data_IF_032492046019
#
_entry.id   IF_032492046019
#
_cell.length_a   1.000
_cell.length_b   1.000
_cell.length_c   1.000
_cell.angle_alpha   90.00
_cell.angle_beta   90.00
_cell.angle_gamma   90.00
#
_symmetry.space_group_name_H-M   'P 1'
#
loop_
_entity.id
_entity.type
_entity.pdbx_description
1 polymer ?
#
# COMPACT_ATOMS: atom_id res chain seq x y z
N UNK A 1 9.69 -23.28 25.69
CA UNK A 1 8.38 -22.46 25.39
C UNK A 1 8.61 -22.39 23.53
N UNK A 2 7.60 -23.08 23.38
CA UNK A 2 7.30 -23.20 21.72
C UNK A 2 6.62 -21.87 21.30
N UNK A 3 7.15 -20.71 21.04
CA UNK A 3 6.73 -19.56 20.21
C UNK A 3 5.59 -20.01 18.79
N UNK A 4 4.91 -19.54 18.85
CA UNK A 4 3.78 -19.74 17.99
C UNK A 4 3.68 -18.55 16.71
N UNK A 5 3.69 -18.86 15.29
CA UNK A 5 3.49 -17.31 14.69
C UNK A 5 1.78 -18.14 14.54
N UNK A 6 0.78 -16.68 14.16
CA UNK A 6 -0.18 -16.74 13.77
C UNK A 6 -0.16 -15.59 12.69
N UNK A 7 -0.58 -15.65 11.81
CA UNK A 7 -1.22 -14.54 10.54
C UNK A 7 -2.76 -14.91 10.16
N UNK A 8 -2.85 -12.87 10.60
CA UNK A 8 -4.29 -12.57 10.01
C UNK A 8 -4.67 -11.76 9.26
N UNK A 9 -5.48 -12.06 8.55
CA UNK A 9 -5.80 -11.50 7.39
C UNK A 9 -6.55 -10.03 7.62
N UNK A 10 -6.70 -9.32 7.81
CA UNK A 10 -7.53 -8.09 8.14
C UNK A 10 -8.72 -7.26 7.21
N UNK A 11 -9.52 -6.67 7.46
CA UNK A 11 -10.16 -5.67 6.63
C UNK A 11 -10.71 -4.36 7.02
N UNK A 12 -10.91 -3.64 6.37
CA UNK A 12 -11.26 -2.08 6.89
C UNK A 12 -10.22 -1.23 7.45
N UNK A 13 -9.03 -1.88 7.14
CA UNK A 13 -7.49 -0.90 7.65
C UNK A 13 -7.60 0.42 5.86
N UNK A 14 -7.31 1.56 6.57
CA UNK A 14 -7.48 2.08 5.11
C UNK A 14 -6.54 3.53 5.97
N UNK A 15 -5.72 3.42 7.26
CA UNK A 15 -4.99 4.69 7.21
C UNK A 15 -3.66 3.80 8.04
N UNK A 16 -2.42 4.35 8.04
CA UNK A 16 -1.28 4.37 8.94
C UNK A 16 -1.58 4.54 10.09
N UNK A 17 -2.42 5.13 10.60
CA UNK A 17 -2.75 5.32 12.26
C UNK A 17 -3.54 3.86 12.52
N UNK A 18 -4.60 3.66 11.41
CA UNK A 18 -4.83 2.57 12.16
C UNK A 18 -4.21 0.89 12.71
N UNK A 19 -2.79 1.12 11.35
CA UNK A 19 -1.72 -0.08 12.13
C UNK A 19 -1.71 -0.04 13.28
N UNK A 20 -0.99 1.42 13.94
CA UNK A 20 -0.44 1.53 15.13
C UNK A 20 -1.38 1.03 16.20
N UNK A 21 -2.82 1.59 15.77
CA UNK A 21 -3.59 1.30 16.70
C UNK A 21 -4.05 -0.46 17.27
N UNK A 22 -3.75 -1.23 16.02
CA UNK A 22 -3.69 -2.44 15.97
C UNK A 22 -2.83 -3.49 16.64
N UNK A 23 -1.54 -3.20 16.35
CA UNK A 23 -0.33 -3.31 17.00
C UNK A 23 -0.69 -3.10 18.62
N UNK A 24 -1.15 -1.88 18.74
CA UNK A 24 -1.35 -1.81 20.18
C UNK A 24 -2.52 -2.98 20.92
N UNK A 25 -3.48 -2.97 20.44
CA UNK A 25 -4.70 -3.43 20.51
C UNK A 25 -3.96 -4.86 20.99
N UNK A 26 -3.28 -5.48 19.60
CA UNK A 26 -3.06 -7.07 19.59
C UNK A 26 -1.59 -7.06 20.89
N UNK A 27 -0.78 -6.09 20.90
CA UNK A 27 0.03 -6.75 21.62
C UNK A 27 -0.24 -6.44 23.70
N UNK A 28 -1.48 -6.38 23.40
CA UNK A 28 -2.24 -6.18 24.72
C UNK A 28 -3.18 -7.17 25.22
N UNK A 29 -2.75 -8.36 23.94
CA UNK A 29 -3.42 -9.88 24.52
C UNK A 29 -2.38 -10.45 25.05
N UNK A 30 -2.74 -11.34 26.11
CA UNK A 30 -2.52 -11.91 27.13
C UNK A 30 -1.28 -13.09 26.38
N UNK A 31 -0.11 -13.31 26.33
CA UNK A 31 0.37 -14.43 25.71
C UNK A 31 1.48 -13.88 24.51
N UNK A 32 1.05 -12.80 23.91
CA UNK A 32 1.28 -12.29 22.77
C UNK A 32 3.08 -11.74 23.80
N UNK A 33 3.82 -12.13 22.44
CA UNK A 33 5.00 -11.68 22.71
C UNK A 33 5.60 -10.32 21.89
N UNK A 34 5.46 -10.89 20.45
CA UNK A 34 5.22 -9.40 19.53
C UNK A 34 3.90 -9.40 18.59
N UNK A 35 3.70 -8.44 18.24
CA UNK A 35 2.69 -8.06 16.99
C UNK A 35 3.26 -7.15 15.70
N UNK A 36 2.99 -7.76 14.62
CA UNK A 36 3.35 -6.90 13.61
C UNK A 36 2.36 -6.57 12.61
N UNK A 37 1.91 -5.74 12.18
CA UNK A 37 1.01 -5.32 11.39
C UNK A 37 1.36 -4.64 10.19
N UNK A 38 0.67 -5.05 8.50
CA UNK A 38 1.26 -4.53 7.77
C UNK A 38 0.07 -3.89 6.66
N UNK A 39 -0.10 -2.68 6.75
CA UNK A 39 -1.46 -2.34 5.74
C UNK A 39 -0.78 -2.77 4.44
N UNK A 40 0.28 -2.46 3.76
CA UNK A 40 -0.15 -2.77 2.28
C UNK A 40 -0.44 -4.68 2.27
N UNK A 41 -0.29 -5.61 2.80
CA UNK A 41 -0.73 -6.30 2.70
C UNK A 41 -1.74 -6.99 3.20
N UNK A 42 -2.62 -5.97 3.96
CA UNK A 42 -3.53 -6.28 4.98
C UNK A 42 -3.68 -7.28 5.81
N UNK A 43 -2.10 -7.45 6.46
CA UNK A 43 -1.86 -8.72 7.36
C UNK A 43 -1.72 -8.14 8.92
N UNK A 44 -1.96 -9.12 9.41
CA UNK A 44 -0.91 -9.09 10.84
C UNK A 44 -0.52 -10.23 11.33
N UNK A 45 1.02 -10.10 11.50
CA UNK A 45 1.91 -11.30 12.09
C UNK A 45 1.58 -11.41 13.95
N UNK A 46 1.35 -12.20 14.58
CA UNK A 46 1.51 -12.11 15.77
C UNK A 46 2.00 -13.62 16.41
N UNK A 47 2.81 -13.23 17.40
CA UNK A 47 3.68 -13.80 17.83
C UNK A 47 3.22 -14.91 19.36
N UNK A 48 3.12 -15.82 19.32
CA UNK A 48 2.23 -16.23 20.87
C UNK A 48 3.16 -17.12 21.65
N UNK A 49 2.91 -17.22 23.19
CA UNK A 49 3.60 -18.55 23.47
C UNK A 49 2.82 -19.92 23.73
N UNK A 50 1.38 -19.31 23.66
CA UNK A 50 0.91 -20.25 23.44
C UNK A 50 -0.07 -20.93 22.22
N UNK A 51 -0.24 -22.02 21.65
CA UNK A 51 -0.80 -21.86 20.79
C UNK A 51 -2.31 -22.22 20.19
N UNK A 52 -3.19 -22.33 19.56
CA UNK A 52 -4.43 -22.36 18.63
C UNK A 52 -5.52 -21.55 19.37
N UNK A 53 -5.43 -21.47 20.91
CA UNK A 53 -6.79 -20.84 21.73
C UNK A 53 -6.28 -19.13 21.87
N UNK A 54 -5.17 -19.06 20.90
CA UNK A 54 -5.24 -17.56 21.02
C UNK A 54 -5.54 -16.95 19.51
N UNK A 55 -5.45 -17.67 18.44
CA UNK A 55 -6.05 -17.40 17.36
C UNK A 55 -7.50 -17.02 17.00
N UNK A 56 -8.39 -17.51 18.00
CA UNK A 56 -9.86 -16.73 18.27
C UNK A 56 -10.02 -15.72 19.05
N UNK A 57 -9.06 -15.87 19.89
CA UNK A 57 -9.33 -14.62 20.88
C UNK A 57 -8.38 -13.07 20.10
N UNK A 58 -7.49 -13.56 19.35
CA UNK A 58 -7.03 -12.14 18.51
C UNK A 58 -7.84 -11.77 17.35
N UNK A 59 -8.64 -12.79 16.73
CA UNK A 59 -10.19 -12.21 16.13
C UNK A 59 -10.94 -11.46 16.44
N UNK A 60 -10.91 -11.71 18.17
CA UNK A 60 -12.16 -11.19 18.36
C UNK A 60 -11.96 -10.15 19.12
N UNK A 61 -10.51 -9.51 19.57
CA UNK A 61 -10.06 -8.43 19.76
C UNK A 61 -9.69 -7.47 18.49
N UNK A 62 -9.80 -7.83 17.25
CA UNK A 62 -9.57 -7.29 16.26
C UNK A 62 -11.28 -6.85 15.84
N UNK A 63 -12.19 -7.86 16.21
CA UNK A 63 -13.28 -7.17 15.52
C UNK A 63 -13.83 -6.30 16.64
N UNK A 64 -13.81 -6.26 18.01
CA UNK A 64 -13.74 -5.08 19.15
C UNK A 64 -13.21 -3.87 18.34
N UNK A 65 -12.30 -3.64 18.13
CA UNK A 65 -11.41 -2.91 17.19
C UNK A 65 -12.17 -2.20 16.25
N UNK A 66 -12.87 -2.76 15.91
CA UNK A 66 -14.01 -2.54 14.55
C UNK A 66 -13.10 -2.65 13.28
N UNK A 67 -12.65 -3.35 12.83
CA UNK A 67 -11.88 -4.01 11.40
C UNK A 67 -12.31 -5.80 11.79
N UNK A 68 -12.43 -6.33 10.48
CA UNK A 68 -12.89 -8.13 10.58
C UNK A 68 -11.08 -8.26 10.63
N UNK A 69 -11.44 -9.65 11.06
CA UNK A 69 -10.34 -10.38 10.97
C UNK A 69 -10.76 -12.01 10.69
N UNK A 70 -9.82 -12.59 10.04
CA UNK A 70 -9.43 -14.41 9.83
C UNK A 70 -7.75 -14.51 9.61
N UNK A 71 -8.26 -15.84 11.18
CA UNK A 71 -6.92 -16.34 11.09
C UNK A 71 -6.59 -17.09 9.56
N UNK A 72 -5.42 -16.83 9.24
CA UNK A 72 -4.80 -17.22 8.02
C UNK A 72 -3.96 -18.93 8.42
N UNK A 73 -4.87 -20.29 8.37
CA UNK A 73 -3.78 -21.35 8.54
C UNK A 73 -2.34 -21.43 8.47
N UNK A 74 -1.61 -21.31 9.34
CA UNK A 74 0.02 -21.63 9.14
C UNK A 74 0.35 -23.38 8.43
N UNK A 75 0.24 -23.27 7.07
CA UNK A 75 0.56 -24.47 6.38
C UNK A 75 -0.13 -23.83 4.90
N UNK A 76 -0.82 -22.73 4.33
CA UNK A 76 -0.62 -22.41 2.87
C UNK A 76 0.65 -21.64 2.72
N UNK A 77 1.33 -22.51 1.75
CA UNK A 77 2.13 -22.09 1.21
C UNK A 77 2.25 -20.31 0.56
N UNK A 78 3.24 -19.87 1.30
CA UNK A 78 3.52 -18.67 0.90
C UNK A 78 3.69 -18.08 -0.40
N UNK A 79 2.00 -17.77 -1.10
CA UNK A 79 1.99 -16.89 -2.34
C UNK A 79 2.61 -15.33 -2.43
N UNK A 80 4.14 -15.11 -1.79
CA UNK A 80 4.74 -14.25 -1.91
C UNK A 80 5.92 -15.00 -3.19
N UNK A 81 4.55 -14.24 -4.72
CA UNK A 81 5.93 -14.42 -5.67
C UNK A 81 4.97 -14.00 -7.38
N UNK A 82 3.43 -13.47 -7.12
CA UNK A 82 2.38 -13.66 -8.55
C UNK A 82 2.51 -11.50 -8.09
N UNK A 83 2.39 -10.95 -7.07
CA UNK A 83 2.23 -9.59 -7.10
C UNK A 83 3.62 -8.65 -7.61
N UNK A 84 4.56 -9.19 -7.82
CA UNK A 84 5.87 -8.69 -7.92
C UNK A 84 6.08 -8.23 -9.22
N UNK A 85 6.17 -9.34 -9.81
CA UNK A 85 6.12 -8.93 -11.78
C UNK A 85 5.37 -8.09 -12.15
N UNK A 86 4.11 -7.95 -11.24
CA UNK A 86 2.62 -7.54 -12.35
C UNK A 86 3.56 -5.81 -11.87
N UNK A 87 3.78 -5.47 -10.54
CA UNK A 87 3.83 -4.17 -10.12
C UNK A 87 5.13 -3.98 -10.67
N UNK A 88 6.46 -4.43 -11.25
CA UNK A 88 7.23 -3.86 -11.77
C UNK A 88 7.12 -3.54 -13.17
N UNK A 89 6.22 -4.60 -13.98
CA UNK A 89 6.03 -3.92 -15.34
C UNK A 89 5.31 -2.89 -15.58
N UNK A 90 4.40 -2.69 -14.62
CA UNK A 90 3.78 -1.36 -14.47
C UNK A 90 5.19 0.08 -14.15
N UNK A 91 5.88 -0.49 -12.95
CA UNK A 91 7.11 0.25 -13.11
C UNK A 91 8.08 0.49 -14.39
N UNK A 92 8.34 -0.42 -14.93
CA UNK A 92 9.15 -0.28 -16.09
C UNK A 92 8.19 0.27 -17.58
N UNK A 93 6.97 0.28 -17.65
CA UNK A 93 5.94 1.08 -18.14
C UNK A 93 6.10 2.09 -18.38
N UNK A 94 5.89 2.70 -17.20
CA UNK A 94 6.11 4.29 -16.78
C UNK A 94 6.79 4.93 -16.72
N UNK A 95 8.36 4.07 -16.35
CA UNK A 95 9.94 4.65 -16.55
C UNK A 95 10.20 5.16 -18.32
N UNK A 96 9.76 4.18 -18.56
CA UNK A 96 9.72 4.23 -20.46
C UNK A 96 9.21 5.14 -20.93
N UNK A 97 8.21 4.79 -20.78
CA UNK A 97 6.81 6.23 -21.17
C UNK A 97 7.14 7.50 -20.71
N UNK A 98 8.03 8.02 -19.40
CA UNK A 98 8.81 8.89 -18.94
C UNK A 98 10.19 9.63 -19.81
N UNK A 99 10.64 8.48 -20.06
CA UNK A 99 12.07 8.12 -20.38
C UNK A 99 11.73 9.67 -21.76
N UNK A 100 11.34 9.68 -22.64
CA UNK A 100 11.25 11.04 -24.00
C UNK A 100 10.84 11.90 -23.75
N UNK A 101 10.28 12.51 -22.02
CA UNK A 101 10.02 13.33 -21.51
C UNK A 101 11.43 13.87 -20.65
N UNK A 102 11.77 13.39 -19.84
CA UNK A 102 13.64 13.52 -19.43
C UNK A 102 14.35 13.18 -20.42
N UNK A 103 14.51 12.60 -21.53
CA UNK A 103 15.77 12.64 -22.39
C UNK A 103 16.07 14.26 -22.65
N UNK A 104 15.29 15.17 -23.46
CA UNK A 104 16.04 16.72 -23.74
C UNK A 104 16.60 17.19 -22.42
N UNK A 105 16.43 17.01 -20.89
CA UNK A 105 16.90 17.30 -20.18
C UNK A 105 18.84 16.58 -19.56
N UNK A 106 18.69 15.33 -20.08
CA UNK A 106 19.62 14.84 -19.91
C UNK A 106 20.66 14.71 -20.94
N UNK A 107 20.48 15.38 -22.10
CA UNK A 107 21.52 15.58 -23.53
C UNK A 107 20.87 17.24 -23.88
N UNK A 108 21.98 18.35 -23.26
CA UNK A 108 21.77 19.60 -23.74
C UNK A 108 22.59 19.64 -24.92
N UNK A 109 22.09 20.32 -25.88
CA UNK A 109 22.40 20.25 -27.41
C UNK A 109 21.97 19.23 -28.44
N UNK A 110 21.31 18.78 -28.11
CA UNK A 110 20.25 18.33 -29.28
C UNK A 110 18.84 19.27 -29.03
N UNK A 111 18.34 19.91 -30.34
CA UNK A 111 17.17 20.38 -30.54
C UNK A 111 15.99 19.34 -30.80
N UNK A 112 15.95 17.81 -30.20
CA UNK A 112 14.88 16.94 -29.88
C UNK A 112 13.99 17.03 -28.75
N UNK A 113 13.34 18.48 -29.39
CA UNK A 113 12.64 18.83 -28.23
C UNK A 113 11.03 18.51 -29.04
N UNK A 114 10.27 17.54 -28.37
CA UNK A 114 9.12 16.58 -28.60
C UNK A 114 8.15 17.87 -28.85
N UNK A 115 7.06 17.94 -29.76
CA UNK A 115 6.13 19.07 -30.24
C UNK A 115 5.58 19.26 -29.03
N UNK A 116 5.10 20.47 -28.42
CA UNK A 116 4.30 20.17 -27.25
C UNK A 116 2.90 20.29 -27.10
N UNK A 117 2.04 19.72 -28.48
CA UNK A 117 0.80 18.65 -28.17
C UNK A 117 1.49 17.18 -27.63
N UNK A 118 2.30 17.04 -28.18
CA UNK A 118 2.59 15.84 -27.75
C UNK A 118 3.22 14.92 -26.54
N UNK A 119 4.31 16.22 -25.75
CA UNK A 119 4.33 16.30 -24.76
C UNK A 119 2.83 16.46 -23.94
N UNK A 120 2.31 17.38 -24.30
CA UNK A 120 0.65 16.99 -23.42
C UNK A 120 0.71 16.07 -23.18
N UNK A 121 0.29 15.22 -24.55
CA UNK A 121 -0.44 14.09 -24.60
C UNK A 121 0.09 12.79 -23.85
N UNK A 122 1.63 12.76 -24.30
CA UNK A 122 2.82 11.84 -23.19
C UNK A 122 2.31 11.97 -21.65
N UNK A 123 2.40 13.06 -21.54
CA UNK A 123 2.43 14.01 -19.65
C UNK A 123 0.77 13.31 -19.12
N UNK A 124 -0.47 13.56 -19.85
CA UNK A 124 -1.60 12.95 -19.77
C UNK A 124 -1.62 11.77 -19.14
N UNK A 125 -0.99 11.06 -20.33
CA UNK A 125 -1.14 9.39 -20.39
C UNK A 125 -0.61 8.79 -19.19
N UNK A 126 1.06 9.34 -18.98
CA UNK A 126 1.64 9.02 -17.78
C UNK A 126 0.59 9.31 -16.59
N UNK A 127 0.62 10.73 -16.23
CA UNK A 127 -0.37 11.50 -14.68
C UNK A 127 -1.44 10.56 -14.63
N UNK A 128 -2.32 10.64 -15.73
CA UNK A 128 -3.54 10.19 -15.45
C UNK A 128 -4.24 8.42 -15.40
N UNK A 129 -2.87 8.44 -16.58
CA UNK A 129 -3.19 6.63 -16.98
C UNK A 129 -2.47 6.09 -15.78
N UNK A 130 -1.28 6.05 -15.31
CA UNK A 130 -0.41 5.59 -14.68
C UNK A 130 -0.82 6.04 -13.40
N UNK A 131 -0.87 7.50 -13.12
CA UNK A 131 -0.50 7.82 -11.73
C UNK A 131 -2.47 7.67 -10.99
N UNK A 132 -3.21 7.07 -12.04
CA UNK A 132 -4.84 7.31 -11.26
C UNK A 132 -4.68 6.66 -10.00
N UNK A 133 -4.10 5.99 -9.59
CA UNK A 133 -4.20 5.43 -8.75
C UNK A 133 -4.16 6.20 -7.45
N UNK A 134 -3.33 7.62 -7.50
CA UNK A 134 -3.16 8.51 -6.46
C UNK A 134 -3.97 9.10 -6.24
N UNK A 135 -4.98 9.55 -7.60
CA UNK A 135 -5.82 10.31 -7.49
C UNK A 135 -7.03 9.34 -6.86
N UNK A 136 -7.57 8.38 -7.12
CA UNK A 136 -8.32 7.44 -6.38
C UNK A 136 -7.97 7.52 -4.99
N UNK A 137 -6.82 7.40 -4.32
CA UNK A 137 -6.22 7.33 -3.06
C UNK A 137 -6.91 8.78 -2.45
N UNK A 138 -6.48 9.84 -3.04
CA UNK A 138 -6.24 11.17 -2.94
C UNK A 138 -8.74 11.54 -2.80
N UNK A 139 -9.16 11.10 -3.56
CA UNK A 139 -10.36 11.68 -3.28
C UNK A 139 -11.10 10.63 -2.16
N UNK A 140 -10.28 9.02 -1.91
CA UNK A 140 -10.69 8.37 -1.14
C UNK A 140 -10.53 9.31 0.48
N UNK A 141 -9.50 10.00 0.62
CA UNK A 141 -8.78 10.76 2.00
C UNK A 141 -9.62 12.00 1.60
N UNK A 142 -10.12 12.17 1.07
CA UNK A 142 -11.07 13.51 1.25
C UNK A 142 -12.02 13.06 1.64
N UNK A 143 -12.92 12.01 0.63
CA UNK A 143 -14.17 11.30 1.71
C UNK A 143 -14.48 10.89 3.35
N UNK A 144 -12.68 10.50 3.51
CA UNK A 144 -12.89 9.81 4.58
C UNK A 144 -12.28 11.12 5.70
N UNK A 145 -12.03 12.22 5.48
CA UNK A 145 -11.66 13.58 6.28
C UNK A 145 -10.12 13.45 6.64
N UNK A 146 -9.25 12.62 6.45
CA UNK A 146 -7.86 12.39 6.44
C UNK A 146 -6.99 12.81 5.60
N UNK A 147 -6.03 13.20 5.81
CA UNK A 147 -4.87 13.45 4.98
C UNK A 147 -3.86 12.45 4.29
N UNK A 148 -3.77 12.32 3.11
CA UNK A 148 -2.50 11.08 2.84
C UNK A 148 -2.30 11.67 1.74
N UNK A 149 -0.85 10.94 1.71
CA UNK A 149 0.33 11.30 0.96
C UNK A 149 -0.14 11.47 -0.84
N UNK A 150 -0.92 10.65 -0.85
CA UNK A 150 -1.72 10.58 -2.36
C UNK A 150 -2.94 11.69 -2.69
N UNK A 151 -3.02 12.40 -1.43
CA UNK A 151 -3.46 14.14 -1.26
C UNK A 151 -2.07 14.89 -2.18
N UNK A 152 -1.52 14.93 -1.32
CA UNK A 152 0.07 16.07 -1.97
C UNK A 152 0.11 15.69 -2.99
N UNK A 153 0.79 14.11 -3.55
CA UNK A 153 0.90 13.93 -4.80
C UNK A 153 -0.05 14.57 -5.83
N UNK A 154 -1.62 14.53 -5.89
CA UNK A 154 -2.08 14.33 -6.59
C UNK A 154 -2.24 16.09 -6.95
N UNK A 155 -2.75 16.93 -5.75
CA UNK A 155 -2.89 18.48 -5.63
C UNK A 155 -1.52 19.32 -6.40
N UNK A 156 -0.13 18.62 -5.95
CA UNK A 156 1.11 18.80 -6.71
C UNK A 156 1.25 18.70 -8.10
N UNK A 157 0.91 17.26 -8.65
CA UNK A 157 1.20 16.99 -10.25
C UNK A 157 0.00 17.69 -10.94
N UNK A 158 -1.47 18.21 -10.19
CA UNK A 158 -2.83 18.54 -11.04
C UNK A 158 -2.44 20.43 -10.88
N UNK A 159 -1.85 20.52 -10.03
CA UNK A 159 -1.07 22.51 -9.62
C UNK A 159 0.13 22.45 -11.07
N UNK A 160 1.15 21.47 -11.42
CA UNK A 160 2.20 21.41 -12.09
C UNK A 160 1.63 21.43 -13.60
N UNK A 161 0.41 20.77 -13.67
CA UNK A 161 -0.27 20.23 -15.00
C UNK A 161 -1.16 21.23 -16.17
N UNK A 162 -1.87 21.89 -15.53
CA UNK A 162 -2.53 23.32 -15.47
C UNK A 162 -2.18 24.34 -14.90
#
# INVERSE_FOLDING_TARGET
>A
MSETVIDLAITGMTCASCVGRLEKVLGRQDGVVKAEVNLATARARVVVEDGRTAAARLVSAVEKAGFGAAAVQAGAPMAEETGARGELLRVIGAALLSLPLALPMLLPGRDAMVSPPLQLVLASLVLFGFGSRFFLGAWAAVRSGHGTMDLLVALGTSAAWG
#
